data_IF_801391368447
#
_entry.id   IF_801391368447
#
_cell.length_a   1.000
_cell.length_b   1.000
_cell.length_c   1.000
_cell.angle_alpha   90.00
_cell.angle_beta   90.00
_cell.angle_gamma   90.00
#
_symmetry.space_group_name_H-M   'P 1'
#
loop_
_entity.id
_entity.type
_entity.pdbx_description
1 polymer ?
#
# COMPACT_ATOMS: atom_id res chain seq x y z
N UNK A 1 -15.85 -7.04 -5.97
CA UNK A 1 -14.93 -8.29 -5.67
C UNK A 1 -14.17 -8.50 -4.33
N UNK A 2 -14.27 -9.56 -3.52
CA UNK A 2 -14.29 -9.94 -2.41
C UNK A 2 -12.30 -10.23 -1.91
N UNK A 3 -12.09 -10.24 -0.88
CA UNK A 3 -10.82 -10.45 -0.67
C UNK A 3 -10.44 -11.88 -0.61
N UNK A 4 -11.14 -12.76 -0.13
CA UNK A 4 -11.65 -14.45 0.10
C UNK A 4 -11.68 -15.04 -1.64
N UNK A 5 -12.01 -14.47 -2.31
CA UNK A 5 -12.21 -14.59 -3.76
C UNK A 5 -10.77 -15.12 -4.74
N UNK A 6 -9.76 -14.47 -3.35
CA UNK A 6 -8.26 -14.37 -4.53
C UNK A 6 -7.87 -15.38 -4.39
N UNK A 7 -7.22 -16.34 -5.31
CA UNK A 7 -5.95 -17.40 -5.56
C UNK A 7 -5.49 -16.94 -4.96
N UNK A 8 -4.70 -18.15 -4.36
CA UNK A 8 -3.25 -17.77 -3.57
C UNK A 8 -1.92 -17.74 -4.62
N UNK A 9 -2.70 -18.26 -5.99
CA UNK A 9 -1.78 -18.07 -7.92
C UNK A 9 -1.74 -16.86 -7.71
N UNK A 10 -2.36 -16.07 -7.45
CA UNK A 10 -2.09 -14.49 -7.74
C UNK A 10 -1.32 -13.47 -7.40
N UNK A 11 -0.62 -13.64 -6.43
CA UNK A 11 0.87 -13.58 -5.65
C UNK A 11 1.41 -14.09 -4.58
N UNK A 12 2.66 -13.24 -4.91
CA UNK A 12 3.71 -14.43 -3.89
C UNK A 12 3.47 -14.66 -2.65
N UNK A 13 4.32 -15.54 -1.68
CA UNK A 13 3.82 -15.82 -0.88
C UNK A 13 4.08 -14.88 0.44
N UNK A 14 5.03 -14.14 -0.11
CA UNK A 14 5.24 -12.91 0.97
C UNK A 14 3.91 -12.39 1.21
N UNK A 15 2.84 -11.85 0.16
CA UNK A 15 1.68 -11.21 0.51
C UNK A 15 0.52 -11.60 1.33
N UNK A 16 0.94 -12.69 1.87
CA UNK A 16 -0.35 -14.32 2.28
C UNK A 16 -0.81 -13.43 3.45
N UNK A 17 0.36 -13.23 4.34
CA UNK A 17 0.29 -12.47 5.83
C UNK A 17 -1.08 -10.97 5.71
N UNK A 18 -0.46 -10.34 4.54
CA UNK A 18 -1.45 -9.32 4.19
C UNK A 18 -2.90 -9.52 3.65
N UNK A 19 -3.03 -10.36 2.64
CA UNK A 19 -4.33 -10.76 2.60
C UNK A 19 -5.06 -11.59 3.30
N UNK A 20 -4.90 -12.26 4.16
CA UNK A 20 -5.22 -13.23 5.02
C UNK A 20 -5.93 -11.88 6.61
N UNK A 21 -5.19 -10.82 6.67
CA UNK A 21 -5.43 -10.00 7.50
C UNK A 21 -6.63 -9.11 7.25
N UNK A 22 -6.90 -9.25 5.73
CA UNK A 22 -8.58 -8.62 5.78
C UNK A 22 -9.48 -9.30 5.53
N UNK A 23 -9.64 -10.28 5.90
CA UNK A 23 -11.11 -10.97 6.13
C UNK A 23 -11.59 -11.10 4.89
N UNK A 24 -12.88 -10.70 5.15
CA UNK A 24 -14.21 -10.36 3.57
C UNK A 24 -14.46 -9.27 3.54
N UNK A 25 -13.33 -8.23 2.94
CA UNK A 25 -13.92 -7.12 2.40
C UNK A 25 -14.05 -7.06 0.85
N UNK A 26 -14.59 -5.33 0.63
CA UNK A 26 -14.67 -5.42 -0.92
C UNK A 26 -13.50 -4.75 -1.49
N UNK A 27 -12.90 -5.07 -2.45
CA UNK A 27 -11.61 -4.58 -3.34
C UNK A 27 -11.88 -2.49 -2.95
N UNK A 28 -13.10 -2.43 -3.51
CA UNK A 28 -13.01 -0.77 -4.10
C UNK A 28 -13.62 0.05 -2.63
N UNK A 29 -14.56 -0.40 -2.14
CA UNK A 29 -14.61 -0.39 -1.07
C UNK A 29 -13.75 0.07 0.28
N UNK A 30 -13.41 -1.03 0.05
CA UNK A 30 -12.25 -1.10 1.59
C UNK A 30 -10.89 0.15 1.04
N UNK A 31 -10.45 0.42 -0.06
CA UNK A 31 -9.11 1.01 -0.21
C UNK A 31 -9.63 1.95 -0.40
N UNK A 32 -11.20 2.67 0.17
CA UNK A 32 -11.49 4.20 0.29
C UNK A 32 -11.49 4.29 2.23
N UNK A 33 -12.32 3.02 2.82
CA UNK A 33 -12.62 2.92 4.02
C UNK A 33 -10.87 2.98 4.73
N UNK A 34 -10.35 2.17 4.35
CA UNK A 34 -8.70 2.14 5.35
C UNK A 34 -7.90 3.72 4.87
N UNK A 35 -8.17 4.11 4.20
CA UNK A 35 -7.26 5.26 4.00
C UNK A 35 -7.48 6.28 4.95
N UNK A 36 -8.60 6.68 5.25
CA UNK A 36 -9.58 7.50 6.18
C UNK A 36 -9.85 6.67 7.44
N UNK A 37 -9.48 5.71 7.69
CA UNK A 37 -9.29 4.82 8.84
C UNK A 37 -7.50 5.37 9.40
N UNK A 38 -6.70 5.15 8.33
CA UNK A 38 -5.51 5.12 8.58
C UNK A 38 -4.85 7.12 8.83
N UNK A 39 -5.35 7.92 8.01
CA UNK A 39 -5.23 9.29 8.39
C UNK A 39 -6.36 9.98 9.89
N UNK A 40 -7.35 9.39 10.18
CA UNK A 40 -7.73 9.33 11.58
C UNK A 40 -6.70 8.90 12.40
N UNK A 41 -5.85 7.51 12.25
CA UNK A 41 -5.24 6.87 13.40
C UNK A 41 -3.99 7.54 13.54
N UNK A 42 -3.34 8.24 12.31
CA UNK A 42 -2.42 9.22 12.32
C UNK A 42 -2.38 10.16 13.23
N UNK A 43 -3.51 11.18 12.63
CA UNK A 43 -3.87 11.73 13.59
C UNK A 43 -4.04 11.95 14.90
N UNK A 44 -4.32 11.07 15.54
CA UNK A 44 -4.46 10.44 16.92
C UNK A 44 -3.42 10.75 17.44
N UNK A 45 -1.94 10.24 16.79
CA UNK A 45 -0.84 9.80 17.53
C UNK A 45 -0.24 10.98 18.23
N UNK A 46 -0.07 11.27 19.53
CA UNK A 46 0.70 12.39 20.19
C UNK A 46 2.08 12.64 19.16
N UNK A 47 2.20 13.79 19.40
CA UNK A 47 2.76 14.88 18.29
C UNK A 47 3.96 15.14 18.84
N UNK A 48 4.31 14.21 19.81
CA UNK A 48 5.97 13.84 20.36
C UNK A 48 6.28 12.53 19.90
N UNK A 49 5.75 11.83 19.17
CA UNK A 49 5.99 10.09 18.54
C UNK A 49 6.39 10.30 16.89
N UNK A 50 6.28 11.25 16.30
CA UNK A 50 6.19 11.65 14.85
C UNK A 50 7.71 11.77 14.63
N UNK A 51 9.05 12.12 15.25
CA UNK A 51 10.22 11.60 14.83
C UNK A 51 10.90 10.91 16.14
N UNK A 52 9.91 10.02 16.70
CA UNK A 52 10.78 9.17 17.54
C UNK A 52 10.61 7.95 16.51
N UNK A 53 11.65 7.42 16.85
CA UNK A 53 12.21 5.65 16.21
C UNK A 53 12.48 4.65 17.74
N UNK A 54 11.52 3.49 17.44
CA UNK A 54 11.89 2.66 18.63
C UNK A 54 13.12 1.89 18.60
N UNK A 55 13.98 1.81 17.47
CA UNK A 55 15.38 1.50 17.64
C UNK A 55 16.54 2.08 16.55
N UNK A 56 17.62 1.88 17.23
CA UNK A 56 18.33 2.40 15.97
C UNK A 56 18.11 2.09 14.43
N UNK A 57 18.27 2.81 12.94
CA UNK A 57 18.22 2.28 12.23
C UNK A 57 16.58 1.97 11.77
N UNK A 58 15.36 2.31 12.38
CA UNK A 58 14.34 1.86 12.37
C UNK A 58 13.72 3.30 11.68
N UNK A 59 12.59 3.40 11.12
CA UNK A 59 12.15 4.75 10.70
C UNK A 59 11.13 5.44 11.33
N UNK A 60 10.81 6.25 11.11
CA UNK A 60 9.88 7.32 12.24
C UNK A 60 8.51 7.01 11.60
N UNK A 61 7.79 7.71 12.13
CA UNK A 61 6.11 7.73 11.52
C UNK A 61 6.55 8.48 9.98
N UNK A 62 6.77 9.50 10.20
CA UNK A 62 6.76 9.93 8.90
C UNK A 62 7.49 9.58 7.70
N UNK A 63 8.67 8.67 7.61
CA UNK A 63 9.19 7.93 6.85
C UNK A 63 8.69 6.89 6.74
N UNK A 64 7.46 6.24 7.11
CA UNK A 64 6.28 5.30 6.84
C UNK A 64 5.55 5.86 5.98
N UNK A 65 4.56 6.56 6.65
CA UNK A 65 3.93 7.37 5.40
C UNK A 65 4.72 7.95 4.02
N UNK A 66 5.89 8.47 4.27
CA UNK A 66 6.30 8.56 2.59
C UNK A 66 6.73 6.98 2.19
N UNK A 67 7.10 6.55 3.32
CA UNK A 67 6.87 4.73 2.29
C UNK A 67 5.53 4.49 1.46
N UNK A 68 4.81 4.22 2.33
CA UNK A 68 2.87 3.83 2.16
C UNK A 68 2.61 4.35 0.82
N UNK A 69 2.61 6.11 0.72
CA UNK A 69 2.95 6.76 -0.62
C UNK A 69 3.44 6.72 -1.72
N UNK A 70 5.06 6.08 -1.62
CA UNK A 70 5.73 5.35 -2.62
C UNK A 70 5.22 4.38 -3.30
N UNK A 71 5.32 2.97 -2.35
CA UNK A 71 4.86 1.95 -2.70
C UNK A 71 3.32 2.00 -3.04
N UNK A 72 2.68 2.96 -3.03
CA UNK A 72 1.07 3.12 -3.28
C UNK A 72 0.98 3.05 -4.71
N UNK A 73 1.96 4.19 -5.33
CA UNK A 73 2.68 5.05 -6.62
C UNK A 73 2.93 3.18 -7.20
N UNK A 74 3.97 2.76 -7.18
CA UNK A 74 4.81 1.30 -7.88
C UNK A 74 3.55 0.63 -7.92
N UNK A 75 3.06 0.38 -7.10
CA UNK A 75 1.97 -0.64 -6.91
C UNK A 75 0.49 -0.42 -7.95
N UNK A 76 0.63 0.61 -8.07
CA UNK A 76 -0.88 1.66 -8.84
C UNK A 76 -0.35 1.57 -10.33
N UNK A 77 1.09 1.70 -10.65
CA UNK A 77 1.82 1.67 -12.23
C UNK A 77 1.60 0.49 -12.78
N UNK A 78 2.26 -0.74 -11.58
CA UNK A 78 1.86 -2.00 -11.79
C UNK A 78 0.45 -2.63 -12.43
N UNK A 79 -0.72 -2.33 -11.52
CA UNK A 79 -1.69 -2.62 -11.83
C UNK A 79 -2.61 -1.81 -13.29
N UNK A 80 -1.58 -0.82 -13.89
CA UNK A 80 -1.89 -0.26 -14.53
C UNK A 80 -1.70 -0.61 -15.73
N UNK A 81 -0.19 -0.81 -15.98
CA UNK A 81 0.73 -1.97 -16.64
C UNK A 81 -0.35 -3.30 -17.53
N UNK A 82 -0.40 -4.09 -15.99
CA UNK A 82 -1.01 -5.86 -15.87
C UNK A 82 -2.27 -5.06 -16.64
N UNK A 83 -2.80 -4.23 -16.06
CA UNK A 83 -4.36 -3.95 -16.46
C UNK A 83 -4.77 -3.74 -18.29
N UNK A 84 -3.82 -3.38 -18.61
CA UNK A 84 -3.81 -3.33 -20.26
C UNK A 84 -2.39 -4.26 -21.29
N UNK A 85 -3.08 -5.49 -20.47
CA UNK A 85 -2.11 -6.21 -21.32
C UNK A 85 -0.70 -6.08 -21.24
N UNK A 86 -0.22 -5.54 -20.65
CA UNK A 86 1.39 -5.02 -20.75
C UNK A 86 2.11 -6.12 -20.09
N UNK A 87 2.81 -7.55 -20.99
CA UNK A 87 3.33 -8.39 -19.95
C UNK A 87 4.53 -8.15 -19.80
N UNK A 88 5.29 -7.29 -19.73
CA UNK A 88 6.71 -6.53 -19.90
C UNK A 88 7.31 -7.38 -17.69
N UNK A 89 7.94 -7.99 -17.47
CA UNK A 89 7.88 -8.32 -16.05
C UNK A 89 8.18 -6.89 -15.35
N UNK A 90 8.23 -6.40 -14.50
CA UNK A 90 8.13 -5.15 -13.56
C UNK A 90 9.19 -5.77 -12.55
N UNK A 91 9.98 -4.78 -11.88
CA UNK A 91 11.11 -5.18 -11.32
C UNK A 91 10.66 -5.05 -9.65
N UNK A 92 11.21 -5.44 -8.77
CA UNK A 92 10.78 -5.03 -7.58
C UNK A 92 11.57 -3.59 -7.33
N UNK A 93 11.49 -3.00 -5.80
CA UNK A 93 11.81 -1.81 -5.21
C UNK A 93 13.28 -1.89 -3.96
N UNK A 94 13.96 -1.26 -3.85
CA UNK A 94 14.62 -1.63 -2.57
C UNK A 94 14.12 -0.37 -1.44
N UNK A 95 12.90 -0.99 -0.73
CA UNK A 95 12.16 0.13 0.09
C UNK A 95 13.17 0.73 0.79
N UNK A 96 14.22 -0.14 1.48
CA UNK A 96 15.08 0.95 2.75
C UNK A 96 16.14 1.84 1.30
N UNK A 97 16.69 1.92 0.54
CA UNK A 97 16.59 2.31 -0.28
C UNK A 97 15.95 3.95 -0.68
N UNK A 98 14.44 3.58 -1.17
CA UNK A 98 14.01 4.48 -0.98
C UNK A 98 13.42 5.91 0.28
N UNK A 99 13.77 4.99 1.33
CA UNK A 99 13.34 5.64 2.44
C UNK A 99 14.54 6.71 2.93
N UNK A 100 15.94 5.93 2.35
CA UNK A 100 16.72 7.06 3.09
C UNK A 100 17.44 8.21 2.07
N UNK A 101 16.41 7.98 0.69
CA UNK A 101 16.79 9.09 -0.50
C UNK A 101 15.24 10.25 -0.21
N UNK A 102 14.63 10.18 0.87
CA UNK A 102 13.49 10.99 1.13
C UNK A 102 14.00 12.09 1.98
N UNK A 103 13.18 13.00 1.54
CA UNK A 103 13.13 14.19 2.85
C UNK A 103 12.00 13.88 3.32
N UNK A 104 11.51 13.17 4.10
CA UNK A 104 9.87 12.48 4.87
C UNK A 104 9.94 13.24 6.38
N UNK A 105 11.27 13.35 7.24
CA UNK A 105 11.06 14.15 8.37
C UNK A 105 10.97 15.54 8.14
N UNK A 106 11.60 16.05 7.39
CA UNK A 106 11.39 17.97 6.95
C UNK A 106 9.84 18.25 6.16
N UNK A 107 9.35 16.72 6.12
CA UNK A 107 7.86 17.86 5.93
C UNK A 107 6.82 17.94 7.24
N UNK A 108 6.00 18.66 6.85
CA UNK A 108 4.86 18.22 8.03
C UNK A 108 3.97 17.32 7.93
N UNK A 109 3.10 16.87 9.10
CA UNK A 109 2.42 15.88 8.87
C UNK A 109 1.45 16.01 8.06
N UNK A 110 0.71 16.88 7.86
CA UNK A 110 -0.62 17.97 7.39
C UNK A 110 0.11 17.67 5.13
N UNK A 111 1.07 17.87 5.26
CA UNK A 111 1.72 17.90 3.92
C UNK A 111 1.66 15.61 3.27
N UNK A 112 2.42 15.31 4.48
CA UNK A 112 1.94 13.71 4.13
C UNK A 112 1.22 12.96 3.70
N UNK A 113 0.04 13.63 5.41
CA UNK A 113 -1.14 13.53 5.23
C UNK A 113 -2.31 13.33 3.53
N UNK A 114 -1.88 14.62 3.38
CA UNK A 114 -2.67 15.09 2.02
C UNK A 114 -2.33 14.67 0.82
N UNK A 115 -0.80 14.21 1.09
CA UNK A 115 -0.39 13.69 -0.24
C UNK A 115 -1.17 11.82 -0.48
N UNK A 116 -0.98 11.42 0.68
CA UNK A 116 -1.44 10.01 0.69
C UNK A 116 -3.08 10.10 0.81
N UNK A 117 -3.92 10.94 0.85
CA UNK A 117 -5.08 10.65 0.50
C UNK A 117 -5.34 11.07 -0.92
N UNK A 118 -4.44 11.86 -1.67
CA UNK A 118 -4.51 12.21 -3.32
C UNK A 118 -3.75 11.12 -3.96
N UNK A 119 -2.84 10.26 -3.45
CA UNK A 119 -2.77 9.09 -3.99
C UNK A 119 -3.59 8.17 -3.98
N UNK A 120 -4.31 7.98 -2.83
CA UNK A 120 -5.32 6.98 -2.84
C UNK A 120 -6.76 7.53 -3.35
N UNK A 121 -6.58 8.63 -3.55
CA UNK A 121 -8.02 9.07 -4.35
C UNK A 121 -7.47 8.93 -5.86
N UNK A 122 -6.10 8.67 -6.19
CA UNK A 122 -5.92 8.59 -7.58
C UNK A 122 -5.93 6.83 -8.29
N UNK A 123 -5.26 6.07 -7.08
CA UNK A 123 -5.44 4.74 -7.09
C UNK A 123 -7.46 4.08 -7.36
N UNK A 124 -7.93 4.61 -6.41
CA UNK A 124 -9.27 4.69 -6.08
C UNK A 124 -10.31 4.82 -7.98
N UNK A 125 -9.65 5.81 -8.11
CA UNK A 125 -10.68 6.37 -9.42
C UNK A 125 -9.36 5.39 -10.59
N UNK A 126 -8.54 4.83 -10.71
CA UNK A 126 -8.09 4.08 -11.24
C UNK A 126 -8.01 2.94 -11.21
N UNK A 127 -8.58 1.77 -10.09
CA UNK A 127 -9.47 0.82 -10.05
C UNK A 127 -10.49 0.75 -10.26
N UNK A 128 -11.14 1.73 -9.87
CA UNK A 128 -12.78 2.11 -10.90
C UNK A 128 -12.88 1.69 -12.27
N UNK A 129 -11.75 2.10 -12.87
CA UNK A 129 -11.84 2.48 -14.06
C UNK A 129 -11.83 1.25 -14.85
N UNK A 130 -11.35 0.01 -14.14
CA UNK A 130 -10.43 -1.75 -14.64
C UNK A 130 -12.20 -2.39 -14.46
N UNK A 131 -12.62 -2.96 -15.83
CA UNK A 131 -13.31 -4.29 -16.17
C UNK A 131 -12.82 -5.23 -15.26
N UNK A 132 -14.11 -5.98 -14.93
CA UNK A 132 -13.88 -7.76 -14.30
C UNK A 132 -12.74 -8.62 -14.90
N UNK A 133 -12.77 -8.53 -16.55
CA UNK A 133 -11.77 -9.27 -16.70
C UNK A 133 -10.53 -8.28 -16.54
N UNK A 134 -10.29 -7.36 -16.88
CA UNK A 134 -8.80 -6.39 -16.28
C UNK A 134 -8.69 -6.87 -15.19
N UNK A 135 -9.24 -6.57 -14.39
CA UNK A 135 -9.05 -6.95 -12.83
C UNK A 135 -8.46 -8.56 -12.63
N UNK A 136 -8.90 -9.52 -13.53
CA UNK A 136 -8.17 -11.20 -13.57
C UNK A 136 -7.34 -10.79 -14.10
N UNK A 137 -6.42 -10.19 -14.93
CA UNK A 137 -4.92 -9.81 -15.65
C UNK A 137 -3.82 -10.28 -14.79
N UNK A 138 -3.19 -11.02 -15.41
CA UNK A 138 -2.12 -11.97 -14.72
C UNK A 138 -1.02 -11.46 -15.69
N UNK A 139 0.12 -10.53 -14.84
CA UNK A 139 1.45 -10.12 -15.20
C UNK A 139 2.91 -10.63 -14.54
N UNK A 140 3.32 -10.22 -14.60
CA UNK A 140 4.59 -10.49 -13.98
C UNK A 140 5.62 -9.39 -13.15
N UNK A 141 5.56 -9.00 -11.77
CA UNK A 141 5.91 -8.38 -10.75
C UNK A 141 6.66 -8.79 -9.58
N UNK A 142 8.04 -8.14 -9.59
CA UNK A 142 9.29 -9.02 -8.10
C UNK A 142 9.33 -10.15 -8.93
N UNK A 143 9.84 -10.97 -9.71
CA UNK A 143 9.94 -12.45 -10.19
C UNK A 143 8.75 -13.13 -10.01
N UNK A 144 7.48 -12.27 -9.74
CA UNK A 144 6.45 -13.23 -9.16
C UNK A 144 5.09 -13.27 -9.98
N UNK A 145 4.40 -13.98 -10.38
CA UNK A 145 2.85 -13.67 -10.75
C UNK A 145 2.20 -12.93 -9.68
N UNK A 146 1.18 -12.24 -10.26
CA UNK A 146 0.22 -11.08 -9.70
C UNK A 146 -0.48 -10.91 -10.60
N UNK A 147 -2.15 -10.60 -10.16
CA UNK A 147 -3.59 -10.04 -10.57
C UNK A 147 -3.85 -8.82 -10.30
N UNK A 148 -3.94 -7.54 -10.79
CA UNK A 148 -4.69 -6.63 -11.03
C UNK A 148 -5.26 -6.28 -9.65
N UNK A 149 -6.08 -7.27 -9.74
CA UNK A 149 -6.56 -7.37 -8.20
C UNK A 149 -6.03 -7.63 -7.00
N UNK A 150 -5.19 -8.94 -7.36
CA UNK A 150 -4.11 -8.85 -6.18
C UNK A 150 -3.53 -8.06 -5.63
N UNK A 151 -3.26 -6.63 -6.99
CA UNK A 151 -2.16 -5.41 -6.24
C UNK A 151 -3.58 -4.76 -5.23
N UNK A 152 -4.65 -4.31 -5.95
CA UNK A 152 -5.20 -3.54 -4.93
C UNK A 152 -5.59 -4.61 -2.98
N UNK A 153 -5.53 -5.48 -3.84
CA UNK A 153 -5.56 -6.27 -1.72
C UNK A 153 -4.53 -6.17 -1.05
N UNK A 154 -3.38 -6.54 -2.34
CA UNK A 154 -1.93 -6.15 -1.48
C UNK A 154 -1.61 -4.48 -0.68
N UNK A 155 -2.24 -3.81 -1.39
CA UNK A 155 -2.40 -2.14 -0.90
C UNK A 155 -2.78 -1.88 -0.10
N UNK A 156 -3.97 -2.72 0.72
CA UNK A 156 -5.24 -2.28 2.00
C UNK A 156 -4.30 -3.42 2.71
N UNK A 157 -3.65 -4.51 2.85
CA UNK A 157 -2.85 -5.25 3.56
C UNK A 157 -2.03 -4.80 3.94
N UNK A 158 -0.76 -4.03 3.26
CA UNK A 158 0.38 -3.49 3.64
C UNK A 158 0.45 -2.01 4.31
N UNK A 159 -0.63 -1.37 3.85
CA UNK A 159 -1.10 -0.44 4.96
C UNK A 159 -1.79 -1.10 6.26
N UNK A 160 -2.68 -1.57 6.42
CA UNK A 160 -2.94 -2.36 7.57
C UNK A 160 -1.98 -3.13 8.37
N UNK A 161 -0.96 -3.62 7.44
CA UNK A 161 0.44 -3.78 8.23
C UNK A 161 0.95 -2.85 8.90
N UNK A 162 1.14 -1.87 8.13
CA UNK A 162 2.42 -0.72 8.92
C UNK A 162 1.09 0.12 9.67
N UNK A 163 0.27 0.17 9.28
CA UNK A 163 -1.04 0.72 11.14
C UNK A 163 -0.40 -0.05 11.93
N UNK A 164 -0.02 -0.93 12.09
CA UNK A 164 -0.08 -2.12 13.38
C UNK A 164 1.10 -2.08 13.82
N UNK A 165 1.89 -2.02 12.88
CA UNK A 165 3.60 -1.61 13.36
C UNK A 165 3.30 -0.60 13.96
N UNK A 166 2.63 0.26 13.76
CA UNK A 166 2.60 2.20 14.30
C UNK A 166 2.01 1.64 15.94
N UNK A 167 1.11 0.61 16.05
CA UNK A 167 0.14 0.56 17.26
C UNK A 167 1.10 -0.04 18.61
N UNK A 168 1.91 -1.54 17.65
CA UNK A 168 2.99 -2.32 18.57
C UNK A 168 4.36 -1.76 19.18
N UNK A 169 4.87 -0.56 17.96
CA UNK A 169 6.32 -0.01 18.20
C UNK A 169 6.53 0.93 18.74
N UNK A 170 5.67 2.02 18.01
CA UNK A 170 5.63 3.38 18.60
C UNK A 170 4.91 3.85 19.37
N UNK A 171 3.47 3.35 19.45
CA UNK A 171 2.73 3.72 20.66
C UNK A 171 2.66 2.93 22.03
#
# INVERSE_FOLDING_TARGET
>A
MKSNQLPVTEYAPFYKSYIQALEDVELIEELEICVHEFIRFVQNIPMDKFDYRYAEGKWTIKEIIQHLIDAERVFSYRAMRISRNDMTPLPGFEENHYVDNTNANARSLQELLTEMAVVRQSTLSLFKSFSAEQLNIIGIASDSPVSVRAIGFILIGHQKHHQRIYQERYL
#
